data_IF_560662920520
#
_entry.id   IF_560662920520
#
_cell.length_a   1.000
_cell.length_b   1.000
_cell.length_c   1.000
_cell.angle_alpha   90.00
_cell.angle_beta   90.00
_cell.angle_gamma   90.00
#
_symmetry.space_group_name_H-M   'P 1'
#
loop_
_entity.id
_entity.type
_entity.pdbx_description
1 polymer ?
#
# COMPACT_ATOMS: atom_id res chain seq x y z
N UNK A 1 27.53 -4.70 -32.26
CA UNK A 1 26.66 -3.88 -32.28
C UNK A 1 25.12 -3.59 -31.72
N UNK A 2 24.98 -3.87 -29.34
CA UNK A 2 25.00 -2.45 -29.25
C UNK A 2 23.50 -1.78 -29.82
N UNK A 3 22.76 -2.40 -29.01
CA UNK A 3 22.01 -1.83 -27.40
C UNK A 3 21.62 -0.04 -27.75
N UNK A 4 20.16 -0.44 -27.14
CA UNK A 4 19.43 0.89 -26.68
C UNK A 4 18.15 0.50 -26.11
N UNK A 5 17.84 0.07 -24.22
CA UNK A 5 17.73 1.21 -23.76
C UNK A 5 15.99 1.45 -23.69
N UNK A 6 15.36 1.24 -22.93
CA UNK A 6 14.21 2.12 -21.53
C UNK A 6 13.77 1.36 -21.01
N UNK A 7 13.43 1.31 -19.50
CA UNK A 7 13.64 2.58 -18.78
C UNK A 7 13.48 1.98 -17.52
N UNK A 8 14.15 1.77 -16.53
CA UNK A 8 13.19 1.80 -14.85
C UNK A 8 13.11 3.27 -14.50
N UNK A 9 12.02 3.33 -14.54
CA UNK A 9 11.88 4.69 -13.59
C UNK A 9 11.31 4.08 -11.89
N UNK A 10 12.52 4.20 -11.20
CA UNK A 10 12.35 3.93 -9.68
C UNK A 10 12.43 5.32 -9.33
N UNK A 11 11.34 5.82 -9.03
CA UNK A 11 11.63 7.68 -8.52
C UNK A 11 12.13 7.64 -7.02
N UNK A 12 13.43 8.74 -6.81
CA UNK A 12 14.10 9.02 -6.39
C UNK A 12 13.51 9.15 -4.47
N UNK A 13 14.10 8.13 -3.67
CA UNK A 13 13.80 8.50 -2.49
C UNK A 13 14.87 9.29 -1.84
N UNK A 14 14.38 10.52 -1.02
CA UNK A 14 14.55 11.47 -1.06
C UNK A 14 15.86 11.21 0.17
N UNK A 15 17.14 12.05 0.53
CA UNK A 15 18.25 12.02 1.18
C UNK A 15 18.35 11.18 2.56
N UNK A 16 19.17 9.93 2.48
CA UNK A 16 19.39 9.08 3.87
C UNK A 16 19.76 10.24 5.01
N UNK A 17 19.49 10.12 6.27
CA UNK A 17 19.71 10.90 7.00
C UNK A 17 21.29 10.07 7.28
N UNK A 18 22.60 10.86 7.31
CA UNK A 18 23.80 10.60 7.55
C UNK A 18 24.17 9.84 8.97
N UNK A 19 24.17 8.54 9.17
CA UNK A 19 24.07 7.65 11.17
C UNK A 19 25.48 7.91 11.08
N UNK A 20 26.13 8.19 11.73
CA UNK A 20 27.65 7.72 11.93
C UNK A 20 27.82 6.49 12.68
N UNK A 21 28.14 5.10 11.87
CA UNK A 21 28.05 4.18 11.76
C UNK A 21 29.77 3.81 12.52
N UNK A 22 29.13 3.30 13.91
CA UNK A 22 30.08 2.62 14.74
C UNK A 22 30.08 1.29 14.22
N UNK A 23 31.30 0.80 14.81
CA UNK A 23 31.50 -0.59 14.21
C UNK A 23 30.57 -1.81 14.81
N UNK A 24 29.70 -1.78 15.92
CA UNK A 24 28.95 -2.21 16.61
C UNK A 24 27.51 -2.62 15.33
N UNK A 25 27.71 -2.02 14.46
CA UNK A 25 26.15 -1.44 13.49
C UNK A 25 26.20 -2.44 12.23
N UNK A 26 27.40 -3.82 12.65
CA UNK A 26 27.17 -4.95 11.51
C UNK A 26 26.49 -5.84 12.31
N UNK A 27 25.59 -5.81 13.16
CA UNK A 27 24.52 -6.80 13.25
C UNK A 27 23.83 -7.35 12.31
N UNK A 28 23.93 -8.24 11.39
CA UNK A 28 23.32 -8.83 10.49
C UNK A 28 21.89 -8.97 10.84
N UNK A 29 20.88 -8.84 10.09
CA UNK A 29 19.53 -8.68 10.53
C UNK A 29 19.06 -10.13 10.53
N UNK A 30 18.49 -11.03 11.78
CA UNK A 30 18.07 -12.15 12.06
C UNK A 30 17.46 -12.49 10.51
N UNK A 31 18.29 -13.82 10.43
CA UNK A 31 17.55 -14.66 9.31
C UNK A 31 16.70 -14.93 9.39
N UNK A 32 15.70 -15.24 10.30
CA UNK A 32 14.06 -15.09 9.99
C UNK A 32 13.29 -13.94 9.69
N UNK A 33 13.94 -12.54 9.77
CA UNK A 33 13.43 -11.82 8.73
C UNK A 33 13.48 -11.50 7.55
N UNK A 34 14.54 -12.20 6.84
CA UNK A 34 14.53 -12.23 5.51
C UNK A 34 13.10 -13.34 4.96
N UNK A 35 13.15 -14.55 5.59
CA UNK A 35 12.67 -15.61 5.65
C UNK A 35 10.80 -15.36 5.46
N UNK A 36 10.59 -14.54 6.35
CA UNK A 36 9.05 -14.03 6.74
C UNK A 36 8.96 -12.67 5.20
N UNK A 37 10.31 -12.16 5.34
CA UNK A 37 9.60 -11.03 3.74
C UNK A 37 9.29 -12.08 2.74
N UNK A 38 10.15 -13.12 2.48
CA UNK A 38 10.19 -14.44 1.26
C UNK A 38 8.50 -14.96 1.52
N UNK A 39 8.35 -15.34 2.99
CA UNK A 39 6.68 -15.88 2.83
C UNK A 39 5.77 -14.73 2.49
N UNK A 40 6.17 -13.47 3.01
CA UNK A 40 5.01 -12.37 3.10
C UNK A 40 5.16 -11.96 1.16
N UNK A 41 5.68 -11.63 0.52
CA UNK A 41 5.90 -11.65 -0.68
C UNK A 41 5.09 -12.84 -1.39
N UNK A 42 5.51 -13.68 -1.02
CA UNK A 42 4.91 -15.08 -2.42
C UNK A 42 3.32 -14.93 -1.59
N UNK A 43 2.78 -14.74 -0.19
CA UNK A 43 1.28 -14.70 -0.46
C UNK A 43 0.59 -12.97 -1.00
N UNK A 44 1.51 -12.31 -0.89
CA UNK A 44 1.18 -10.94 -1.37
C UNK A 44 1.11 -11.10 -2.90
N UNK A 45 1.97 -12.03 -3.55
CA UNK A 45 1.69 -12.11 -4.97
C UNK A 45 0.83 -12.95 -5.40
N UNK A 46 0.38 -13.87 -4.75
CA UNK A 46 -0.80 -14.78 -4.74
C UNK A 46 -2.40 -14.02 -4.93
N UNK A 47 -2.46 -13.42 -3.56
CA UNK A 47 -3.08 -12.37 -3.19
C UNK A 47 -3.57 -11.39 -4.44
N UNK A 48 -2.17 -10.86 -4.94
CA UNK A 48 -2.55 -9.98 -6.31
C UNK A 48 -2.94 -10.13 -7.03
N UNK A 49 -2.70 -11.66 -7.76
CA UNK A 49 -3.00 -12.76 -8.79
C UNK A 49 -4.71 -12.52 -8.73
N UNK A 50 -5.01 -13.45 -7.10
CA UNK A 50 -6.51 -13.57 -6.81
C UNK A 50 -7.35 -12.09 -7.03
N UNK A 51 -6.74 -10.93 -6.91
CA UNK A 51 -7.77 -9.51 -7.31
C UNK A 51 -7.73 -9.24 -8.41
N UNK A 52 -6.64 -9.39 -8.88
CA UNK A 52 -6.71 -9.22 -10.40
C UNK A 52 -7.91 -9.89 -11.23
N UNK A 53 -7.99 -11.53 -10.81
CA UNK A 53 -8.99 -12.48 -11.41
C UNK A 53 -10.11 -11.83 -10.77
N UNK A 54 -10.39 -11.06 -10.30
CA UNK A 54 -11.73 -10.87 -9.27
C UNK A 54 -12.56 -9.26 -10.47
N UNK A 55 -13.31 -9.25 -11.30
CA UNK A 55 -13.84 -8.09 -12.15
C UNK A 55 -14.15 -7.03 -10.88
N UNK A 56 -13.47 -5.82 -11.11
CA UNK A 56 -13.71 -4.64 -10.64
C UNK A 56 -15.13 -4.27 -10.77
N UNK A 57 -16.62 -3.91 -10.22
CA UNK A 57 -17.92 -3.34 -10.56
C UNK A 57 -17.87 -1.90 -9.63
N UNK A 58 -18.59 -1.04 -10.31
CA UNK A 58 -19.25 0.10 -9.58
C UNK A 58 -20.31 -0.11 -8.39
N UNK A 59 -19.55 0.22 -6.93
CA UNK A 59 -20.28 0.16 -6.15
C UNK A 59 -21.01 1.47 -5.23
N UNK A 60 -21.88 1.82 -4.67
CA UNK A 60 -22.20 2.93 -3.93
C UNK A 60 -22.01 2.48 -2.42
N UNK A 61 -21.24 3.57 -1.89
CA UNK A 61 -20.59 3.50 -0.39
C UNK A 61 -21.52 5.01 0.55
N UNK A 62 -22.28 4.17 1.06
CA UNK A 62 -22.69 4.96 2.04
C UNK A 62 -22.43 5.46 3.13
N UNK A 63 -22.25 6.76 3.69
CA UNK A 63 -21.83 7.35 5.01
C UNK A 63 -22.54 7.72 5.91
N UNK A 64 -22.18 7.22 7.54
CA UNK A 64 -22.84 7.75 8.17
C UNK A 64 -23.75 8.88 8.00
N UNK A 65 -23.57 9.96 7.68
CA UNK A 65 -23.94 11.02 7.20
C UNK A 65 -25.46 10.85 6.22
N UNK A 66 -25.26 9.67 5.59
CA UNK A 66 -25.85 9.40 4.61
C UNK A 66 -25.99 10.05 3.12
N UNK A 67 -24.90 10.60 3.29
CA UNK A 67 -23.80 11.29 1.45
C UNK A 67 -23.61 9.61 0.71
N UNK A 68 -23.66 9.33 -0.60
CA UNK A 68 -23.06 8.05 -1.59
C UNK A 68 -22.19 8.58 -1.82
N UNK A 69 -21.28 8.02 -1.75
CA UNK A 69 -19.65 7.81 -2.66
C UNK A 69 -19.65 6.85 -3.60
N UNK A 70 -19.01 7.15 -5.20
CA UNK A 70 -19.04 6.49 -6.12
C UNK A 70 -17.48 5.59 -5.86
N UNK A 71 -17.48 4.32 -5.58
CA UNK A 71 -15.81 3.35 -5.58
C UNK A 71 -16.29 1.83 -6.65
N UNK A 72 -15.09 1.28 -6.60
CA UNK A 72 -15.09 0.01 -7.26
C UNK A 72 -14.50 -0.78 -6.30
N UNK A 73 -15.43 -1.77 -6.83
CA UNK A 73 -15.21 -3.18 -5.77
C UNK A 73 -13.86 -3.91 -5.83
N UNK A 74 -13.22 -4.34 -4.84
CA UNK A 74 -11.72 -4.80 -4.89
C UNK A 74 -10.89 -4.12 -4.92
N UNK A 75 -10.83 -2.76 -5.53
CA UNK A 75 -9.86 -1.64 -5.88
C UNK A 75 -10.00 -0.60 -3.92
N UNK A 76 -11.43 0.09 -4.56
CA UNK A 76 -11.52 1.24 -3.55
C UNK A 76 -11.24 0.74 -1.79
N UNK A 77 -10.84 1.66 -1.35
CA UNK A 77 -10.26 1.76 -0.02
C UNK A 77 -11.39 3.08 0.96
N UNK A 78 -11.22 2.52 2.29
CA UNK A 78 -11.80 3.40 3.01
C UNK A 78 -10.53 4.71 3.02
N UNK A 79 -9.85 4.51 3.01
CA UNK A 79 -8.79 5.95 3.20
C UNK A 79 -8.94 6.66 1.82
N UNK A 80 -9.16 5.87 0.27
CA UNK A 80 -9.37 6.64 -0.55
C UNK A 80 -10.56 7.56 -0.22
N UNK A 81 -11.47 7.02 0.06
CA UNK A 81 -13.03 7.64 0.53
C UNK A 81 -13.04 9.05 1.66
N UNK A 82 -11.92 8.49 2.49
CA UNK A 82 -11.53 10.06 3.76
C UNK A 82 -11.03 10.83 2.84
N UNK A 83 -10.04 11.27 1.74
CA UNK A 83 -9.38 11.42 1.11
C UNK A 83 -10.41 12.55 0.40
N UNK A 84 -11.29 11.54 -0.72
CA UNK A 84 -12.31 12.46 -1.31
C UNK A 84 -13.14 13.64 -0.38
N UNK A 85 -13.40 13.33 0.71
CA UNK A 85 -13.94 13.76 2.02
C UNK A 85 -13.47 15.11 2.08
N UNK A 86 -12.07 15.24 2.75
CA UNK A 86 -11.00 16.04 3.06
C UNK A 86 -9.53 15.44 3.06
N UNK A 87 -8.55 15.91 2.91
CA UNK A 87 -7.04 15.43 3.07
C UNK A 87 -6.93 15.21 4.85
N UNK A 88 -7.68 16.49 5.35
CA UNK A 88 -7.71 16.52 6.92
C UNK A 88 -8.35 15.48 7.72
N UNK A 89 -9.17 14.71 7.17
CA UNK A 89 -9.89 14.11 7.60
C UNK A 89 -9.59 12.13 7.48
N UNK A 90 -8.44 12.13 6.49
CA UNK A 90 -8.38 11.24 5.70
C UNK A 90 -6.30 10.86 6.24
N UNK A 91 -5.89 12.05 6.97
CA UNK A 91 -4.92 12.12 7.53
C UNK A 91 -4.80 12.16 9.48
N UNK A 92 -6.07 11.96 9.92
CA UNK A 92 -6.44 12.33 10.95
C UNK A 92 -6.97 10.72 11.43
N UNK A 93 -7.35 10.16 10.13
CA UNK A 93 -8.59 8.75 10.44
C UNK A 93 -7.64 7.78 10.80
N UNK A 94 -7.59 7.11 11.87
CA UNK A 94 -6.67 5.49 12.27
C UNK A 94 -7.90 3.96 12.40
N UNK A 95 -9.13 4.32 12.03
CA UNK A 95 -10.00 3.57 11.97
C UNK A 95 -10.80 3.55 11.20
N UNK A 96 -11.59 2.66 10.18
CA UNK A 96 -12.71 2.84 9.73
C UNK A 96 -13.63 1.53 9.76
N UNK A 97 -14.89 2.50 9.95
CA UNK A 97 -16.26 1.02 10.91
C UNK A 97 -17.07 0.98 9.34
N UNK A 98 -17.15 -0.60 9.37
CA UNK A 98 -17.76 -0.79 8.09
C UNK A 98 -18.35 -1.88 8.43
N UNK A 99 -19.68 -1.03 7.76
CA UNK A 99 -21.22 -2.28 8.46
C UNK A 99 -21.22 -2.93 10.06
N UNK A 100 -20.77 -2.38 10.60
CA UNK A 100 -20.31 -2.73 12.38
C UNK A 100 -18.83 -3.50 12.77
N UNK A 101 -18.27 -3.96 11.70
CA UNK A 101 -17.15 -4.43 11.46
C UNK A 101 -15.67 -3.18 11.73
#
# INVERSE_FOLDING_TARGET
>A
MSAAVAEQENLPIGKEPKVNKSKEELQQWPDFIQDRIQLFDKLMAKHKEELATKTSEPIKITLGDGKIMEGESWKTTPLQIAEKISRGLADQAVIAKVNNE
#
